data_IF_093602716115
#
_entry.id   IF_093602716115
#
_cell.length_a   1.000
_cell.length_b   1.000
_cell.length_c   1.000
_cell.angle_alpha   90.00
_cell.angle_beta   90.00
_cell.angle_gamma   90.00
#
_symmetry.space_group_name_H-M   'P 1'
#
loop_
_entity.id
_entity.type
_entity.pdbx_description
1 polymer ?
#
# COMPACT_ATOMS: atom_id res chain seq x y z
N UNK A 1 10.14 -12.69 23.98
CA UNK A 1 10.31 -11.59 25.21
C UNK A 1 9.76 -10.03 23.92
N UNK A 2 11.17 -10.13 22.81
CA UNK A 2 11.33 -9.26 21.94
C UNK A 2 10.04 -8.80 21.06
N UNK A 3 8.93 -9.43 21.06
CA UNK A 3 7.55 -9.20 20.46
C UNK A 3 6.41 -8.30 20.88
N UNK A 4 6.78 -8.39 22.66
CA UNK A 4 6.04 -7.43 23.45
C UNK A 4 6.55 -5.39 23.09
N UNK A 5 7.87 -5.39 23.00
CA UNK A 5 8.63 -4.24 23.13
C UNK A 5 7.83 -3.67 21.99
N UNK A 6 7.84 -4.56 20.67
CA UNK A 6 7.47 -3.55 19.09
C UNK A 6 6.05 -3.15 19.59
N UNK A 7 4.50 -3.42 20.07
CA UNK A 7 3.80 -3.45 19.95
C UNK A 7 3.40 -1.97 20.83
N UNK A 8 3.90 -2.47 22.24
CA UNK A 8 3.67 -0.64 22.98
C UNK A 8 4.61 0.40 22.45
N UNK A 9 5.74 -0.12 21.46
CA UNK A 9 6.59 1.40 21.21
C UNK A 9 5.57 2.02 19.60
N UNK A 10 5.07 0.66 18.96
CA UNK A 10 4.03 1.18 17.59
C UNK A 10 2.31 1.89 18.66
N UNK A 11 1.88 1.56 19.49
CA UNK A 11 0.63 2.73 20.28
C UNK A 11 0.91 3.55 21.06
N UNK A 12 2.50 3.92 21.50
CA UNK A 12 3.20 5.16 21.59
C UNK A 12 3.35 6.25 20.77
N UNK A 13 4.02 5.38 19.32
CA UNK A 13 3.91 6.39 18.31
C UNK A 13 2.96 6.70 17.97
N UNK A 14 1.53 5.72 17.72
CA UNK A 14 0.28 5.87 17.44
C UNK A 14 0.01 7.11 18.23
N UNK A 15 -0.11 7.34 19.67
CA UNK A 15 -0.99 8.00 20.46
C UNK A 15 0.05 9.62 20.26
N UNK A 16 1.34 9.62 20.32
CA UNK A 16 2.64 10.69 19.58
C UNK A 16 1.66 11.33 18.42
N UNK A 17 1.49 10.49 17.49
CA UNK A 17 0.93 11.15 16.19
C UNK A 17 -0.26 11.78 16.82
N UNK A 18 -0.67 11.24 16.88
CA UNK A 18 -2.48 11.88 17.47
C UNK A 18 -2.18 13.52 18.21
N UNK A 19 -1.34 13.05 19.09
CA UNK A 19 -1.29 14.43 19.90
C UNK A 19 -0.12 15.76 18.85
N UNK A 20 0.62 15.68 18.45
CA UNK A 20 1.10 15.96 17.53
C UNK A 20 -0.13 16.69 16.25
N UNK A 21 -1.19 15.67 15.99
CA UNK A 21 -1.80 16.11 15.15
C UNK A 21 -3.00 17.24 15.76
N UNK A 22 -3.17 16.99 16.43
CA UNK A 22 -4.18 17.81 17.95
C UNK A 22 -3.79 18.96 17.33
N UNK A 23 -2.57 19.54 18.54
CA UNK A 23 -1.86 20.47 18.43
C UNK A 23 -0.94 21.22 17.34
N UNK A 24 -1.39 20.82 16.05
CA UNK A 24 -0.81 21.43 14.79
C UNK A 24 -2.07 21.33 13.88
N UNK A 25 -3.03 21.00 13.97
CA UNK A 25 -4.69 21.68 13.36
C UNK A 25 -4.74 22.52 12.82
N UNK A 26 -4.04 23.59 13.28
CA UNK A 26 -4.15 24.98 12.70
C UNK A 26 -3.22 25.58 11.92
N UNK A 27 -2.18 24.66 11.85
CA UNK A 27 -1.06 24.85 10.72
C UNK A 27 -0.87 23.72 9.61
N UNK A 28 -1.79 22.47 9.44
CA UNK A 28 -1.70 21.52 8.39
C UNK A 28 -2.45 21.88 7.55
N UNK A 29 -1.76 22.22 6.45
CA UNK A 29 -1.93 22.65 4.99
C UNK A 29 -3.13 21.84 4.14
N UNK A 30 -3.52 22.28 3.49
CA UNK A 30 -4.49 20.91 2.83
C UNK A 30 -3.97 20.34 2.04
N UNK A 31 -3.57 19.05 2.70
CA UNK A 31 -2.76 18.00 2.04
C UNK A 31 -3.71 17.28 0.74
N UNK A 32 -2.94 16.98 -0.46
CA UNK A 32 -3.16 16.00 -1.56
C UNK A 32 -3.69 14.65 -0.93
N UNK A 33 -3.08 14.14 -0.35
CA UNK A 33 -3.24 13.10 0.29
C UNK A 33 -3.08 12.18 1.86
N UNK A 34 -3.92 13.11 2.66
CA UNK A 34 -3.67 12.92 4.44
C UNK A 34 -3.45 11.23 4.53
N UNK A 35 -3.76 10.79 3.92
CA UNK A 35 -3.11 8.90 4.37
C UNK A 35 -1.84 8.83 4.28
N UNK A 36 -1.59 9.43 3.30
CA UNK A 36 0.39 9.20 3.08
C UNK A 36 0.73 10.40 4.05
N UNK A 37 0.44 11.22 4.53
CA UNK A 37 0.76 12.07 5.61
C UNK A 37 0.73 11.35 7.16
N UNK A 38 0.04 10.53 7.42
CA UNK A 38 -0.46 9.85 8.46
C UNK A 38 0.78 8.58 8.74
N UNK A 39 0.84 7.87 7.40
CA UNK A 39 1.44 6.73 7.19
C UNK A 39 3.16 7.66 7.34
N UNK A 40 3.73 8.64 6.79
CA UNK A 40 5.03 8.79 6.69
C UNK A 40 5.08 9.60 7.93
N UNK A 41 4.43 10.44 8.47
CA UNK A 41 4.21 11.01 9.75
C UNK A 41 4.58 9.64 10.96
N UNK A 42 4.27 8.58 11.26
CA UNK A 42 4.03 7.45 11.77
C UNK A 42 5.64 6.16 11.44
N UNK A 43 5.55 6.07 10.57
CA UNK A 43 7.09 5.83 10.29
C UNK A 43 8.22 6.70 10.50
N UNK A 44 8.40 7.90 10.43
CA UNK A 44 9.04 8.83 11.07
C UNK A 44 9.37 8.72 12.57
N UNK A 45 8.36 8.51 13.69
CA UNK A 45 8.02 8.56 14.72
C UNK A 45 8.48 6.75 14.98
N UNK A 46 8.20 6.00 14.30
CA UNK A 46 8.93 4.60 14.65
C UNK A 46 10.30 4.30 14.73
N UNK A 47 11.04 5.28 13.07
CA UNK A 47 12.43 5.33 12.84
C UNK A 47 13.18 5.84 13.84
N UNK A 48 12.46 7.55 14.86
CA UNK A 48 12.76 8.29 15.70
C UNK A 48 12.91 6.97 16.90
N UNK A 49 12.32 5.98 17.22
CA UNK A 49 12.35 5.17 18.50
C UNK A 49 12.96 3.71 18.38
N UNK A 50 13.98 3.91 16.75
CA UNK A 50 14.96 3.44 16.36
C UNK A 50 14.50 2.05 16.29
N UNK A 51 13.06 1.94 15.72
CA UNK A 51 12.79 0.70 14.95
C UNK A 51 13.32 0.66 13.22
N UNK A 52 14.43 1.47 12.88
CA UNK A 52 15.15 1.99 11.47
C UNK A 52 15.59 0.53 10.98
N UNK A 53 14.95 0.13 9.69
CA UNK A 53 15.35 -0.91 8.88
C UNK A 53 16.33 -0.49 8.16
N UNK A 54 17.35 -1.16 7.68
CA UNK A 54 18.16 -0.80 6.39
C UNK A 54 17.53 -0.67 5.40
N UNK A 55 17.58 0.11 4.20
CA UNK A 55 16.74 0.28 2.84
C UNK A 55 17.00 -0.98 2.26
N UNK A 56 16.11 -1.78 1.58
CA UNK A 56 15.86 -2.84 0.80
C UNK A 56 16.19 -2.34 -0.40
N UNK A 57 17.62 -2.94 -0.37
CA UNK A 57 18.26 -3.15 -1.90
C UNK A 57 17.48 -3.48 -3.22
N UNK A 58 17.58 -3.13 -4.31
CA UNK A 58 16.98 -3.29 -5.36
C UNK A 58 16.87 -4.98 -5.94
N UNK A 59 17.87 -5.51 -5.63
CA UNK A 59 17.82 -6.54 -5.98
C UNK A 59 16.67 -7.30 -4.82
N UNK A 60 16.75 -7.32 -3.98
CA UNK A 60 15.73 -8.26 -3.09
C UNK A 60 14.66 -8.15 -2.51
N UNK A 61 14.04 -6.74 -4.03
CA UNK A 61 12.66 -6.26 -4.37
C UNK A 61 11.35 -7.48 -4.17
N UNK A 62 12.13 -8.76 -4.87
CA UNK A 62 11.21 -9.61 -5.45
C UNK A 62 11.24 -10.76 -4.42
N UNK A 63 11.62 -10.72 -3.41
CA UNK A 63 11.56 -11.26 -2.25
C UNK A 63 10.02 -11.32 -1.88
N UNK A 64 9.25 -12.50 -1.33
CA UNK A 64 8.01 -11.78 -0.48
C UNK A 64 7.72 -11.15 0.91
N UNK A 65 7.20 -10.25 0.63
CA UNK A 65 7.01 -9.18 1.53
C UNK A 65 5.81 -9.87 2.55
N UNK A 66 5.99 -9.16 3.74
CA UNK A 66 4.84 -9.78 4.66
C UNK A 66 3.61 -8.93 4.49
N UNK A 67 2.76 -8.51 3.06
CA UNK A 67 1.94 -7.89 3.35
C UNK A 67 0.62 -8.56 2.76
N UNK A 68 -0.27 -8.75 3.76
CA UNK A 68 -1.12 -9.77 3.72
C UNK A 68 -2.72 -9.27 3.57
N UNK A 69 -2.92 -8.47 2.59
CA UNK A 69 -4.19 -8.12 1.86
C UNK A 69 -4.95 -8.82 1.25
N UNK A 70 -6.44 -9.17 1.65
CA UNK A 70 -6.75 -10.55 0.97
C UNK A 70 -8.46 -9.66 0.46
N UNK A 71 -8.21 -9.39 -1.30
CA UNK A 71 -9.15 -9.22 -1.89
C UNK A 71 -10.45 -10.31 -2.28
N UNK A 72 -11.82 -9.51 -0.98
CA UNK A 72 -13.39 -10.62 -1.26
C UNK A 72 -13.94 -9.87 -1.72
N UNK A 73 -15.05 -10.45 -2.39
CA UNK A 73 -16.45 -10.11 -2.73
C UNK A 73 -17.61 -9.69 -1.21
N UNK A 74 -18.06 -9.01 -1.38
CA UNK A 74 -18.90 -8.93 -0.26
C UNK A 74 -20.37 -9.74 -0.46
N UNK A 75 -20.69 -10.96 0.20
CA UNK A 75 -21.13 -11.76 0.30
C UNK A 75 -22.98 -10.83 -0.05
N UNK A 76 -23.38 -10.37 -0.76
CA UNK A 76 -24.84 -9.90 -1.10
C UNK A 76 -25.39 -8.78 -1.26
N UNK A 77 -24.31 -8.19 -2.11
CA UNK A 77 -24.39 -6.96 -2.88
C UNK A 77 -25.06 -7.70 -4.48
N UNK A 78 -25.44 -6.41 -4.76
CA UNK A 78 -26.19 -6.57 -6.96
C UNK A 78 -24.87 -6.89 -7.64
N UNK A 79 -24.77 -8.18 -7.81
CA UNK A 79 -23.80 -8.64 -9.31
C UNK A 79 -23.07 -7.47 -10.02
N UNK A 80 -24.26 -6.35 -10.52
CA UNK A 80 -23.85 -5.23 -11.57
C UNK A 80 -22.56 -5.01 -11.15
N UNK A 81 -22.07 -4.60 -10.03
CA UNK A 81 -21.25 -3.53 -9.54
C UNK A 81 -19.64 -4.09 -8.79
N UNK A 82 -20.00 -5.36 -8.78
CA UNK A 82 -18.92 -6.49 -8.19
C UNK A 82 -17.30 -5.94 -8.78
N UNK A 83 -16.59 -6.30 -8.11
CA UNK A 83 -15.24 -5.97 -8.78
C UNK A 83 -15.00 -7.35 -9.68
N UNK A 84 -14.24 -7.33 -10.87
CA UNK A 84 -14.26 -8.51 -10.98
C UNK A 84 -13.52 -9.71 -10.61
N UNK A 85 -14.20 -11.35 -10.26
CA UNK A 85 -13.31 -12.15 -9.73
C UNK A 85 -12.33 -12.52 -9.75
N UNK A 86 -11.85 -12.60 -11.57
CA UNK A 86 -11.08 -13.20 -11.61
C UNK A 86 -9.15 -12.19 -11.40
N UNK A 87 -9.87 -10.89 -11.22
CA UNK A 87 -8.97 -9.66 -10.80
C UNK A 87 -8.71 -9.92 -9.03
N UNK A 88 -9.54 -10.12 -8.87
CA UNK A 88 -9.30 -10.60 -7.15
C UNK A 88 -8.53 -11.50 -7.02
N UNK A 89 -8.68 -12.81 -7.36
CA UNK A 89 -7.74 -14.16 -7.89
C UNK A 89 -7.01 -13.75 -7.99
N UNK A 90 -6.36 -13.11 -9.09
CA UNK A 90 -5.49 -12.75 -9.66
C UNK A 90 -4.17 -11.74 -8.54
N UNK A 91 -4.87 -10.62 -8.23
CA UNK A 91 -4.35 -9.96 -6.96
C UNK A 91 -3.75 -10.76 -5.93
N UNK A 92 -4.86 -12.04 -5.65
CA UNK A 92 -4.00 -12.65 -4.19
C UNK A 92 -3.40 -13.51 -4.39
N UNK A 93 -2.62 -13.96 -6.01
CA UNK A 93 -1.99 -15.06 -6.17
C UNK A 93 -0.73 -14.01 -6.65
N UNK A 94 -0.48 -12.42 -6.21
CA UNK A 94 0.98 -11.97 -6.46
C UNK A 94 1.81 -11.69 -4.81
N UNK A 95 2.85 -11.52 -5.13
CA UNK A 95 3.74 -11.20 -3.68
C UNK A 95 3.53 -10.05 -3.27
N UNK A 96 3.77 -10.43 -1.94
CA UNK A 96 2.92 -9.16 -0.96
C UNK A 96 4.08 -7.75 -1.30
N UNK A 97 5.01 -7.71 -2.21
CA UNK A 97 5.41 -6.55 -2.26
C UNK A 97 4.61 -6.15 -3.55
N UNK A 98 4.60 -7.04 -4.62
CA UNK A 98 3.83 -6.43 -6.08
C UNK A 98 1.99 -6.16 -5.75
N UNK A 99 1.46 -6.76 -4.83
CA UNK A 99 0.04 -6.02 -3.99
C UNK A 99 0.22 -5.12 -2.92
N UNK A 100 1.32 -4.79 -2.95
CA UNK A 100 1.26 -3.48 -1.55
C UNK A 100 1.35 -2.37 -2.59
N UNK A 101 2.72 -2.23 -3.57
CA UNK A 101 2.68 -1.39 -4.94
C UNK A 101 1.42 -1.36 -5.25
N UNK A 102 0.66 -2.16 -5.99
CA UNK A 102 -0.73 -1.85 -6.83
C UNK A 102 -1.63 -1.41 -5.66
N UNK A 103 -1.53 -1.63 -4.24
CA UNK A 103 -2.74 -1.23 -3.18
C UNK A 103 -2.48 0.42 -3.53
N UNK A 104 -1.16 0.73 -2.72
CA UNK A 104 -0.39 2.01 -2.68
C UNK A 104 -0.75 3.31 -4.30
N UNK A 105 -0.80 2.32 -5.06
CA UNK A 105 -0.34 3.07 -6.40
C UNK A 105 -1.89 3.69 -6.69
N UNK A 106 -2.93 2.48 -6.70
CA UNK A 106 -4.19 2.65 -7.47
C UNK A 106 -5.26 2.77 -6.58
N UNK A 107 -5.14 1.83 -5.58
CA UNK A 107 -6.69 2.15 -4.11
C UNK A 107 -5.94 3.47 -3.60
N UNK A 108 -4.99 4.28 -2.79
CA UNK A 108 -4.70 4.75 -2.30
C UNK A 108 -4.06 6.33 -2.77
N UNK A 109 -3.97 6.25 -4.06
CA UNK A 109 -3.52 7.56 -5.14
C UNK A 109 -2.19 7.80 -4.79
N UNK A 110 -1.20 7.40 -4.19
CA UNK A 110 -0.01 7.48 -4.13
C UNK A 110 0.98 8.08 -5.08
N UNK A 111 1.74 8.97 -4.98
CA UNK A 111 2.51 9.20 -5.95
C UNK A 111 3.82 7.83 -5.60
N UNK A 112 4.66 7.77 -7.38
CA UNK A 112 5.71 6.90 -6.81
C UNK A 112 7.04 7.45 -5.78
N UNK A 113 7.38 8.79 -5.65
CA UNK A 113 7.98 9.31 -4.54
C UNK A 113 7.43 8.82 -3.36
N UNK A 114 6.32 9.15 -3.37
CA UNK A 114 5.61 8.20 -1.54
C UNK A 114 5.41 7.42 -1.56
N UNK A 115 5.27 6.60 -2.25
CA UNK A 115 5.60 4.87 -2.12
C UNK A 115 7.15 4.60 -2.08
N UNK A 116 8.11 4.98 -2.69
CA UNK A 116 9.24 5.09 -2.39
C UNK A 116 10.18 5.05 -1.27
N UNK A 117 9.37 6.53 -0.83
CA UNK A 117 9.94 6.71 1.11
C UNK A 117 8.98 5.46 2.07
N UNK A 118 7.53 5.24 2.03
CA UNK A 118 6.81 4.28 2.82
C UNK A 118 7.78 3.18 2.81
N UNK A 119 7.84 2.08 1.21
CA UNK A 119 8.27 0.95 1.42
C UNK A 119 9.75 1.01 1.56
N UNK A 120 10.62 2.11 1.64
CA UNK A 120 11.91 2.09 1.78
C UNK A 120 12.71 1.23 0.62
N UNK A 121 12.28 1.51 -0.60
CA UNK A 121 12.60 1.44 -1.58
C UNK A 121 13.16 3.01 -2.78
N UNK A 122 14.35 2.68 -3.30
CA UNK A 122 13.88 3.85 -4.21
C UNK A 122 12.76 3.61 -5.45
N UNK A 123 12.36 5.14 -5.86
CA UNK A 123 11.67 5.42 -6.73
C UNK A 123 11.82 4.42 -7.89
N UNK A 124 12.92 4.79 -8.40
CA UNK A 124 13.46 3.29 -9.40
C UNK A 124 12.83 1.86 -9.68
N UNK A 125 13.22 0.90 -8.09
CA UNK A 125 13.05 0.11 -7.44
C UNK A 125 11.12 -0.21 -7.44
N UNK A 126 10.20 0.99 -6.88
CA UNK A 126 9.18 1.01 -6.82
C UNK A 126 8.46 1.16 -8.71
N UNK A 127 9.17 1.76 -9.80
CA UNK A 127 8.95 1.50 -10.73
C UNK A 127 9.36 0.19 -11.70
N UNK A 128 10.49 -0.18 -11.45
CA UNK A 128 10.13 -1.97 -11.74
C UNK A 128 9.35 -2.90 -10.82
N UNK A 129 9.00 -2.55 -9.79
CA UNK A 129 7.78 -3.36 -8.80
C UNK A 129 6.68 -3.26 -9.23
N UNK A 130 6.03 -2.00 -9.63
CA UNK A 130 5.01 -1.86 -10.39
C UNK A 130 4.85 -2.51 -11.76
N UNK A 131 5.89 -2.22 -12.61
CA UNK A 131 5.81 -3.02 -13.76
C UNK A 131 5.46 -4.73 -13.60
N UNK A 132 6.61 -5.24 -12.48
CA UNK A 132 6.58 -6.36 -12.58
C UNK A 132 5.06 -6.57 -12.03
N UNK A 133 4.38 -6.31 -11.12
CA UNK A 133 3.24 -6.45 -10.96
C UNK A 133 2.51 -6.24 -11.96
N UNK A 134 2.04 -5.52 -13.09
CA UNK A 134 1.44 -5.53 -13.60
C UNK A 134 1.26 -6.42 -14.56
N UNK A 135 2.72 -6.86 -14.71
CA UNK A 135 3.09 -8.07 -16.06
C UNK A 135 2.80 -9.58 -15.61
N UNK A 136 2.99 -10.02 -14.19
CA UNK A 136 1.92 -10.75 -13.53
C UNK A 136 0.47 -10.89 -13.54
N UNK A 137 0.08 -9.90 -13.27
CA UNK A 137 -1.28 -9.60 -13.39
C UNK A 137 -1.45 -10.12 -14.86
N UNK A 138 -1.16 -9.80 -16.06
CA UNK A 138 -1.41 -9.72 -17.55
C UNK A 138 -1.03 -11.44 -17.81
N UNK A 139 -0.15 -12.05 -17.20
CA UNK A 139 0.25 -13.23 -17.54
C UNK A 139 -0.85 -14.82 -16.56
N UNK A 140 -1.20 -13.85 -15.41
CA UNK A 140 -2.12 -14.54 -14.95
C UNK A 140 -3.41 -14.42 -15.52
N UNK A 141 -4.43 -13.05 -16.14
CA UNK A 141 -5.34 -12.95 -16.80
C UNK A 141 -5.66 -12.99 -18.44
N UNK A 142 -4.01 -12.83 -18.72
CA UNK A 142 -4.07 -13.04 -20.08
C UNK A 142 -4.99 -12.14 -21.00
N UNK A 143 -5.04 -10.84 -19.95
CA UNK A 143 -5.29 -9.56 -20.71
C UNK A 143 -4.28 -8.31 -21.23
N UNK A 144 -4.53 -7.19 -22.17
CA UNK A 144 -3.51 -6.71 -22.26
C UNK A 144 -3.26 -5.74 -21.22
N UNK A 145 -2.30 -4.96 -20.87
CA UNK A 145 -2.75 -3.98 -19.33
C UNK A 145 -3.12 -3.10 -19.26
N UNK A 146 -3.81 -2.40 -20.27
CA UNK A 146 -4.97 -1.51 -20.58
C UNK A 146 -5.98 -1.83 -19.93
N UNK A 147 -6.44 -2.88 -20.02
CA UNK A 147 -7.55 -3.52 -19.59
C UNK A 147 -7.84 -3.63 -17.87
N UNK A 148 -6.31 -4.50 -17.77
CA UNK A 148 -5.93 -4.44 -15.75
C UNK A 148 -6.04 -3.14 -15.67
N UNK A 149 -5.87 -2.13 -16.28
CA UNK A 149 -6.05 -0.19 -15.59
C UNK A 149 -7.01 -0.38 -15.34
N UNK A 150 -8.01 -0.29 -16.75
CA UNK A 150 -9.26 -0.22 -16.11
C UNK A 150 -10.06 -1.02 -15.08
N UNK A 151 -9.86 -2.11 -14.86
CA UNK A 151 -10.41 -3.23 -13.79
C UNK A 151 -10.05 -2.67 -12.54
N UNK A 152 -8.33 -2.20 -12.57
CA UNK A 152 -7.86 -1.65 -11.12
C UNK A 152 -8.65 -0.40 -10.87
N UNK A 153 -9.40 0.67 -12.03
CA UNK A 153 -9.61 1.38 -11.64
C UNK A 153 -11.30 1.16 -11.56
N UNK A 154 -11.93 0.51 -11.70
CA UNK A 154 -13.62 0.16 -11.62
C UNK A 154 -13.36 -0.82 -10.46
N UNK A 155 -12.12 -1.55 -10.24
CA UNK A 155 -12.57 -2.21 -8.65
C UNK A 155 -12.40 -0.99 -7.35
N UNK A 156 -11.67 -0.30 -7.57
CA UNK A 156 -11.47 1.01 -6.88
C UNK A 156 -12.33 1.46 -6.37
N UNK A 157 -13.39 2.09 -7.55
CA UNK A 157 -14.56 2.71 -7.86
C UNK A 157 -15.59 1.92 -6.43
N UNK A 158 -15.83 0.55 -7.00
CA UNK A 158 -16.52 -0.22 -5.97
C UNK A 158 -16.25 -0.12 -4.61
N UNK A 159 -14.85 0.16 -4.29
CA UNK A 159 -14.20 -0.15 -3.04
C UNK A 159 -14.35 1.16 -1.95
N UNK A 160 -14.78 2.49 -2.70
CA UNK A 160 -15.59 3.55 -2.22
C UNK A 160 -16.67 4.02 -2.45
N UNK A 161 -17.90 3.03 -3.29
CA UNK A 161 -18.99 3.56 -3.41
C UNK A 161 -19.86 2.86 -2.36
#
# INVERSE_FOLDING_TARGET
>A
MRKLDNEEVVKDAIQDLFVKLWLRRGTISVTDNIKYYLLASLKHLLINAGMQKARTPVESIDEPGIFTLHFTTQDGGERANQPDPRLLDALNQLTGRQKEVLYLRYFEEMSYEQIAELMDISVKGIYKLNYRALDALKELMQLPKKDILLLLAACRIWLFS
#
